data_IF_327976664135
#
_entry.id   IF_327976664135
#
_cell.length_a   1.000
_cell.length_b   1.000
_cell.length_c   1.000
_cell.angle_alpha   90.00
_cell.angle_beta   90.00
_cell.angle_gamma   90.00
#
_symmetry.space_group_name_H-M   'P 1'
#
loop_
_entity.id
_entity.type
_entity.pdbx_description
1 polymer ?
#
# COMPACT_ATOMS: atom_id res chain seq x y z
N UNK A 1 2.11 0.38 -5.87
CA UNK A 1 0.24 0.14 -6.05
C UNK A 1 -0.60 -0.94 -5.21
N UNK A 2 -0.43 -0.51 -4.38
CA UNK A 2 -1.36 -0.84 -2.92
C UNK A 2 -2.91 -0.78 -2.81
N UNK A 3 -3.65 -0.80 -4.16
CA UNK A 3 -5.10 -0.55 -4.46
C UNK A 3 -5.45 -1.93 -4.86
N UNK A 4 -4.82 -2.61 -5.55
CA UNK A 4 -4.73 -4.20 -6.31
C UNK A 4 -5.19 -5.14 -5.69
N UNK A 5 -5.30 -5.44 -4.36
CA UNK A 5 -5.51 -6.15 -3.52
C UNK A 5 -7.28 -5.82 -3.27
N UNK A 6 -8.04 -4.52 -3.90
CA UNK A 6 -9.12 -4.51 -4.08
C UNK A 6 -9.90 -5.79 -5.20
N UNK A 7 -8.97 -5.55 -5.98
CA UNK A 7 -9.31 -6.66 -6.95
C UNK A 7 -9.55 -8.04 -6.88
N UNK A 8 -8.60 -8.42 -6.16
CA UNK A 8 -7.93 -9.79 -5.59
C UNK A 8 -7.37 -10.19 -4.53
N UNK A 9 -7.01 -11.21 -3.95
CA UNK A 9 -6.23 -11.42 -2.70
C UNK A 9 -4.96 -12.19 -3.81
N UNK A 10 -5.09 -12.43 -4.52
CA UNK A 10 -3.82 -13.02 -5.13
C UNK A 10 -2.93 -11.66 -5.44
N UNK A 11 -3.50 -10.28 -5.11
CA UNK A 11 -2.38 -9.51 -5.22
C UNK A 11 -1.67 -9.24 -3.88
N UNK A 12 -2.06 -9.28 -2.82
CA UNK A 12 -1.38 -9.52 -1.61
C UNK A 12 0.03 -9.87 -2.17
N UNK A 13 0.28 -11.39 -2.59
CA UNK A 13 1.49 -12.06 -2.38
C UNK A 13 2.22 -10.82 -3.84
N UNK A 14 1.83 -10.77 -4.94
CA UNK A 14 2.70 -10.16 -5.64
C UNK A 14 2.74 -8.93 -5.45
N UNK A 15 2.11 -8.00 -4.40
CA UNK A 15 2.78 -6.70 -3.61
C UNK A 15 3.94 -6.98 -2.66
N UNK A 16 4.04 -7.88 -2.07
CA UNK A 16 4.87 -8.62 -0.83
C UNK A 16 6.09 -8.84 -1.40
N UNK A 17 6.02 -9.75 -2.30
CA UNK A 17 6.66 -10.39 -3.01
C UNK A 17 7.64 -8.50 -4.06
N UNK A 18 6.78 -7.98 -4.54
CA UNK A 18 7.63 -6.57 -5.13
C UNK A 18 8.08 -6.04 -4.28
N UNK A 19 7.89 -5.72 -3.31
CA UNK A 19 7.95 -5.18 -2.24
C UNK A 19 9.58 -5.65 -1.50
N UNK A 20 8.88 -6.70 -1.50
CA UNK A 20 11.07 -7.82 -0.82
C UNK A 20 12.13 -7.01 -2.14
N UNK A 21 11.72 -8.16 -2.97
CA UNK A 21 13.05 -8.00 -4.08
C UNK A 21 12.97 -5.96 -4.12
N UNK A 22 12.23 -5.37 -4.20
CA UNK A 22 12.64 -3.37 -4.20
C UNK A 22 13.13 -3.13 -2.91
N UNK A 23 12.90 -3.88 -1.62
CA UNK A 23 13.96 -3.71 -0.24
C UNK A 23 15.53 -4.36 -0.22
N UNK A 24 15.56 -5.23 -1.10
CA UNK A 24 16.65 -6.41 -1.73
C UNK A 24 17.31 -5.27 -2.22
N UNK A 25 16.88 -4.79 -3.45
CA UNK A 25 17.73 -3.41 -4.10
C UNK A 25 18.02 -2.75 -3.58
N UNK A 26 16.75 -1.91 -2.58
CA UNK A 26 16.97 -0.28 -2.44
C UNK A 26 17.57 -0.07 -1.54
N UNK A 27 18.74 -0.91 -0.64
CA UNK A 27 19.85 -0.62 -0.07
C UNK A 27 19.36 -0.06 1.34
N UNK A 28 18.45 0.14 2.05
CA UNK A 28 17.86 0.66 3.05
C UNK A 28 18.70 -0.89 4.17
N UNK A 29 19.07 -2.09 3.87
CA UNK A 29 19.52 -2.76 4.99
C UNK A 29 18.89 -3.44 5.17
N UNK A 30 19.21 -5.03 6.16
CA UNK A 30 18.14 -5.99 6.99
C UNK A 30 16.71 -5.38 7.25
N UNK A 31 16.56 -4.47 8.06
CA UNK A 31 15.80 -4.08 8.83
C UNK A 31 14.64 -3.65 7.76
N UNK A 32 14.37 -3.17 6.60
CA UNK A 32 13.57 -2.29 5.77
C UNK A 32 13.01 -3.46 4.81
N UNK A 33 14.26 -4.97 4.53
CA UNK A 33 13.73 -5.91 3.89
C UNK A 33 12.80 -6.57 4.72
N UNK A 34 12.35 -6.66 6.03
CA UNK A 34 11.80 -7.43 7.03
C UNK A 34 10.82 -6.70 7.26
N UNK A 35 10.73 -5.44 7.92
CA UNK A 35 9.66 -4.72 8.13
C UNK A 35 9.25 -4.13 7.12
N UNK A 36 9.83 -3.39 6.39
CA UNK A 36 8.90 -3.35 4.85
C UNK A 36 8.32 -4.32 3.85
N UNK A 37 8.23 -5.35 4.28
CA UNK A 37 7.59 -6.39 3.49
C UNK A 37 6.53 -6.72 4.25
N UNK A 38 7.20 -6.93 5.90
CA UNK A 38 5.85 -6.82 6.65
C UNK A 38 4.85 -6.12 6.60
N UNK A 39 5.03 -4.40 6.78
CA UNK A 39 4.25 -3.42 6.24
C UNK A 39 3.34 -3.59 5.06
N UNK A 40 4.05 -4.25 4.24
CA UNK A 40 3.67 -4.41 3.08
C UNK A 40 2.48 -5.28 3.08
N UNK A 41 2.51 -6.51 3.34
CA UNK A 41 1.42 -8.00 3.66
C UNK A 41 0.61 -7.01 5.06
N UNK A 42 0.99 -6.51 6.04
CA UNK A 42 -0.17 -6.06 6.45
C UNK A 42 -0.97 -5.02 6.18
N UNK A 43 -0.72 -3.67 5.43
CA UNK A 43 -1.38 -2.83 4.47
C UNK A 43 -2.09 -3.35 3.64
N UNK A 44 -1.73 -4.84 2.78
CA UNK A 44 -1.90 -5.05 1.57
C UNK A 44 -3.58 -5.76 1.69
N UNK A 45 -3.06 -6.73 2.98
CA UNK A 45 -4.62 -7.26 3.56
C UNK A 45 -5.81 -6.71 4.67
N UNK A 46 -5.40 -5.88 4.88
CA UNK A 46 -6.34 -4.59 5.70
C UNK A 46 -7.04 -3.49 3.81
N UNK A 47 -6.47 -3.29 3.27
CA UNK A 47 -7.34 -2.86 1.42
C UNK A 47 -7.61 -4.17 1.57
N UNK A 48 -7.35 -5.38 1.52
CA UNK A 48 -8.35 -6.43 0.61
C UNK A 48 -9.66 -6.40 1.42
N UNK A 49 -9.46 -6.36 2.80
CA UNK A 49 -10.45 -6.73 4.10
C UNK A 49 -11.31 -5.66 4.16
N UNK A 50 -11.07 -4.46 3.74
CA UNK A 50 -11.65 -3.01 3.73
C UNK A 50 -12.62 -3.20 2.09
N UNK A 51 -11.92 -3.58 1.12
CA UNK A 51 -12.62 -3.84 -0.44
C UNK A 51 -13.81 -5.01 0.09
N UNK A 52 -13.30 -6.35 0.36
CA UNK A 52 -14.61 -7.27 0.97
C UNK A 52 -15.82 -6.46 1.94
N UNK A 53 -15.50 -5.58 2.63
CA UNK A 53 -16.57 -5.32 4.14
C UNK A 53 -17.20 -4.12 3.57
N UNK A 54 -16.49 -3.20 2.71
CA UNK A 54 -16.96 -1.70 2.14
C UNK A 54 -16.75 -1.16 1.31
N UNK A 55 -17.43 -2.39 0.19
CA UNK A 55 -17.24 -2.30 -1.63
C UNK A 55 -18.30 -1.54 -1.82
N UNK A 56 -19.63 -1.39 -0.82
CA UNK A 56 -21.06 -0.96 -1.05
C UNK A 56 -21.09 0.74 -0.67
N UNK A 57 -20.20 0.94 -0.06
CA UNK A 57 -20.00 2.32 0.77
C UNK A 57 -19.35 3.00 -0.68
N UNK A 58 -19.33 4.58 -0.65
CA UNK A 58 -19.05 5.72 -1.60
C UNK A 58 -17.70 6.22 -0.97
N UNK A 59 -16.78 5.43 -1.33
CA UNK A 59 -15.48 6.37 -0.93
C UNK A 59 -14.68 5.44 -0.31
N UNK A 60 -14.93 4.11 -0.42
CA UNK A 60 -14.07 2.82 0.66
C UNK A 60 -12.85 2.91 -0.57
N UNK A 61 -12.45 3.60 -1.74
CA UNK A 61 -11.49 3.16 -2.32
C UNK A 61 -10.45 4.23 -1.24
N UNK A 62 -10.70 5.93 -0.99
CA UNK A 62 -10.12 6.02 -0.17
C UNK A 62 -9.91 5.61 1.00
N UNK A 63 -10.29 5.32 1.60
CA UNK A 63 -10.43 4.65 3.35
C UNK A 63 -9.07 3.76 2.52
N UNK A 64 -9.10 2.47 1.95
CA UNK A 64 -8.64 1.78 1.46
C UNK A 64 -6.52 2.40 0.62
N UNK A 65 -6.83 3.50 0.35
CA UNK A 65 -5.77 4.28 -0.25
C UNK A 65 -5.22 4.97 1.78
N UNK A 66 -5.40 4.62 2.27
CA UNK A 66 -4.88 5.24 3.75
C UNK A 66 -4.58 3.94 4.54
N UNK A 67 -4.72 2.65 4.50
CA UNK A 67 -4.05 1.46 5.32
C UNK A 67 -2.86 2.10 4.73
N UNK A 68 -1.91 1.82 3.49
CA UNK A 68 -0.73 1.34 3.49
C UNK A 68 -0.07 2.70 3.75
N UNK A 69 -0.50 3.69 3.84
CA UNK A 69 -0.25 5.37 4.21
C UNK A 69 0.42 5.08 5.40
N UNK A 70 -0.89 4.87 6.54
CA UNK A 70 -0.94 4.66 7.93
C UNK A 70 0.34 3.57 8.22
N UNK A 71 0.08 2.27 7.78
CA UNK A 71 1.20 1.16 8.41
C UNK A 71 2.33 1.64 7.90
N UNK A 72 3.10 2.07 7.07
CA UNK A 72 4.33 2.21 6.01
C UNK A 72 4.92 3.67 6.94
N UNK A 73 3.67 4.58 7.13
CA UNK A 73 4.33 5.68 8.32
C UNK A 73 5.03 5.42 9.49
N UNK A 74 4.30 4.41 10.05
CA UNK A 74 4.35 3.83 10.96
C UNK A 74 5.51 2.49 11.18
N UNK A 75 5.37 1.80 10.62
CA UNK A 75 6.91 0.76 10.70
C UNK A 75 7.69 1.17 10.01
N UNK A 76 8.05 1.69 8.39
CA UNK A 76 9.09 2.39 8.27
C UNK A 76 9.57 3.83 8.77
N UNK A 77 8.43 4.63 9.01
CA UNK A 77 8.38 5.79 9.56
C UNK A 77 9.54 5.44 10.57
N UNK A 78 8.61 4.81 11.75
CA UNK A 78 8.79 4.79 13.65
C UNK A 78 9.40 4.25 13.72
N UNK A 79 9.72 2.51 13.33
CA UNK A 79 10.58 1.43 13.60
C UNK A 79 11.98 1.26 12.98
N UNK A 80 11.63 1.82 11.63
CA UNK A 80 12.84 1.74 11.19
C UNK A 80 13.88 2.97 10.77
N UNK A 81 13.38 4.14 10.24
CA UNK A 81 14.62 5.20 9.89
C UNK A 81 14.33 5.90 11.16
N UNK A 82 13.74 5.87 12.90
CA UNK A 82 13.93 6.41 13.80
C UNK A 82 14.79 4.99 14.76
N UNK A 83 14.01 4.14 14.51
CA UNK A 83 14.84 2.92 15.20
C UNK A 83 15.81 2.28 15.25
N UNK A 84 16.32 2.16 13.79
CA UNK A 84 17.80 1.67 13.41
C UNK A 84 18.83 2.91 12.61
N UNK A 85 18.19 3.91 12.25
CA UNK A 85 18.85 5.07 12.11
C UNK A 85 18.80 5.76 13.04
N UNK A 86 18.46 6.31 13.47
CA UNK A 86 18.49 7.37 14.72
C UNK A 86 18.01 8.82 14.29
N UNK A 87 17.27 8.63 13.12
CA UNK A 87 16.33 9.70 12.32
C UNK A 87 15.46 10.47 13.43
N UNK A 88 14.95 11.75 13.35
CA UNK A 88 13.87 12.46 14.36
C UNK A 88 12.67 11.52 13.95
N UNK A 89 12.08 11.02 14.90
CA UNK A 89 10.83 10.27 14.49
C UNK A 89 9.28 11.01 13.80
N UNK A 90 9.36 12.13 14.26
CA UNK A 90 8.32 13.25 14.21
C UNK A 90 8.63 13.69 12.11
N UNK A 91 9.78 13.75 11.90
CA UNK A 91 10.18 14.13 10.46
C UNK A 91 10.36 12.56 9.70
N UNK A 92 10.49 11.19 9.86
CA UNK A 92 10.78 10.32 9.54
C UNK A 92 9.09 9.50 8.56
N UNK A 93 8.17 9.97 9.62
CA UNK A 93 7.09 9.71 9.98
C UNK A 93 6.04 10.41 9.10
N UNK A 94 6.19 11.65 8.78
CA UNK A 94 5.91 12.87 8.20
C UNK A 94 6.00 12.36 6.96
N UNK A 95 7.66 12.46 7.02
CA UNK A 95 8.74 12.23 5.05
C UNK A 95 7.72 10.88 4.38
N UNK A 96 8.11 9.88 4.90
CA UNK A 96 7.08 8.15 4.48
C UNK A 96 5.66 8.81 4.27
N UNK A 97 5.12 9.26 5.07
CA UNK A 97 3.37 9.16 5.46
C UNK A 97 3.39 10.67 4.12
N UNK A 98 3.40 11.02 4.21
CA UNK A 98 3.81 12.23 2.77
C UNK A 98 3.47 11.90 1.51
N UNK A 99 4.92 10.95 1.43
CA UNK A 99 5.06 10.39 0.37
C UNK A 99 4.26 9.23 -0.10
N UNK A 100 3.69 8.59 0.52
CA UNK A 100 3.16 7.58 0.70
C UNK A 100 1.64 8.09 0.32
N UNK A 101 1.10 8.74 1.13
CA UNK A 101 0.01 9.69 0.25
C UNK A 101 -0.07 10.14 -0.28
N UNK A 102 0.53 11.20 -0.79
CA UNK A 102 0.96 11.66 -2.49
C UNK A 102 0.63 10.64 -3.40
N UNK A 103 1.59 9.35 -3.53
CA UNK A 103 1.28 8.51 -4.15
C UNK A 103 0.24 7.58 -4.27
N UNK A 104 -0.37 7.52 -3.63
CA UNK A 104 -1.36 6.30 -3.50
C UNK A 104 -2.62 6.76 -3.38
N UNK A 105 -2.99 7.97 -2.44
CA UNK A 105 -4.47 8.72 -2.79
C UNK A 105 -4.15 10.04 -3.86
N UNK A 106 -3.57 10.38 -4.41
CA UNK A 106 -3.36 11.17 -5.92
C UNK A 106 -3.17 10.64 -6.71
N UNK A 107 -2.34 9.86 -7.33
CA UNK A 107 -2.06 8.86 -8.29
C UNK A 107 -2.57 7.46 -8.07
N UNK A 108 -2.65 7.17 -7.06
CA UNK A 108 -3.24 5.57 -6.81
C UNK A 108 -4.77 5.61 -7.00
N UNK A 109 -5.25 6.81 -6.57
CA UNK A 109 -6.81 6.47 -7.07
C UNK A 109 -7.39 7.03 -8.02
N UNK A 110 -7.30 8.05 -8.82
CA UNK A 110 -7.89 7.89 -10.20
C UNK A 110 -7.71 6.85 -10.96
N UNK A 111 -5.98 6.55 -11.10
CA UNK A 111 -5.66 5.26 -11.69
C UNK A 111 -6.66 3.70 -11.54
N UNK A 112 -6.77 3.60 -9.85
CA UNK A 112 -7.23 2.27 -9.59
C UNK A 112 -8.82 2.35 -9.95
N UNK A 113 -9.77 3.78 -10.02
CA UNK A 113 -11.50 4.45 -10.94
C UNK A 113 -10.74 3.99 -12.73
N UNK A 114 -9.66 4.47 -12.53
CA UNK A 114 -9.73 4.13 -14.53
C UNK A 114 -9.55 2.62 -15.15
N UNK A 115 -9.01 1.75 -14.66
CA UNK A 115 -8.82 0.83 -14.35
C UNK A 115 -9.76 0.07 -14.12
N UNK A 116 -10.80 -0.17 -13.07
CA UNK A 116 -11.93 -0.73 -12.68
C UNK A 116 -13.07 -0.21 -13.75
N UNK A 117 -13.16 0.71 -14.06
CA UNK A 117 -13.86 0.84 -15.11
C UNK A 117 -13.96 0.37 -16.59
N UNK A 118 -12.20 0.06 -16.88
CA UNK A 118 -12.00 -0.85 -18.00
C UNK A 118 -12.11 -2.40 -17.53
N UNK A 119 -11.67 -2.88 -16.75
CA UNK A 119 -11.65 -4.47 -16.16
C UNK A 119 -13.22 -4.52 -15.94
N UNK A 120 -14.15 -3.92 -15.76
CA UNK A 120 -15.94 -4.28 -15.69
C UNK A 120 -16.31 -4.41 -16.76
N UNK A 121 -15.92 -3.15 -18.08
CA UNK A 121 -16.51 -3.70 -19.36
C UNK A 121 -15.92 -5.04 -19.82
N UNK A 122 -14.76 -4.81 -19.99
CA UNK A 122 -14.13 -6.38 -19.96
C UNK A 122 -14.68 -7.46 -19.70
N UNK A 123 -14.87 -7.57 -18.32
CA UNK A 123 -16.05 -9.32 -18.06
C UNK A 123 -17.35 -8.81 -18.22
N UNK A 124 -17.69 -7.78 -18.92
CA UNK A 124 -19.08 -7.65 -19.42
C UNK A 124 -19.20 -7.78 -20.51
N UNK A 125 -18.41 -7.79 -21.90
CA UNK A 125 -17.53 -8.20 -22.99
C UNK A 125 -17.62 -9.95 -23.01
N UNK A 126 -17.63 -10.79 -22.26
CA UNK A 126 -17.14 -11.89 -22.26
C UNK A 126 -18.45 -13.16 -21.48
N UNK A 127 -19.44 -12.29 -21.32
CA UNK A 127 -20.40 -12.93 -20.48
C UNK A 127 -21.77 -12.75 -21.42
#
# INVERSE_FOLDING_TARGET
MNLLPLIGGEYIIALTIGCFLANLFGGLGVPDIVFGTLATLISAYLVYFTGKTMKDKPGYILIASLWPTIVNAIIIGGVVLYGFFGLPLILSILQVGFGQFVVITIIGVPLFKVFNNKYLKLLKNIS
#
